data_IF_985507324841
#
_entry.id   IF_985507324841
#
_cell.length_a   1.000
_cell.length_b   1.000
_cell.length_c   1.000
_cell.angle_alpha   90.00
_cell.angle_beta   90.00
_cell.angle_gamma   90.00
#
_symmetry.space_group_name_H-M   'P 1'
#
loop_
_entity.id
_entity.type
_entity.pdbx_description
1 polymer ?
#
# COMPACT_ATOMS: atom_id res chain seq x y z
N UNK A 1 -23.20 10.20 -4.37
CA UNK A 1 -22.52 10.16 -2.80
C UNK A 1 -20.91 11.53 -2.58
N UNK A 2 -21.17 12.06 -2.60
CA UNK A 2 -20.06 13.09 -2.00
C UNK A 2 -19.11 12.64 -1.14
N UNK A 3 -18.04 12.01 -1.06
CA UNK A 3 -17.17 11.54 -0.15
C UNK A 3 -16.54 13.14 -0.25
N UNK A 4 -16.86 14.05 1.13
CA UNK A 4 -15.95 14.95 1.52
C UNK A 4 -14.67 14.53 1.95
N UNK A 5 -13.71 14.86 0.75
CA UNK A 5 -12.02 15.05 1.10
C UNK A 5 -12.01 16.07 2.19
N UNK A 6 -11.50 14.60 3.32
CA UNK A 6 -10.85 15.70 4.30
C UNK A 6 -9.41 15.97 3.65
N UNK A 7 -8.85 17.27 3.99
CA UNK A 7 -7.83 17.88 3.96
C UNK A 7 -6.48 17.20 4.59
N UNK A 8 -5.58 17.20 4.33
CA UNK A 8 -3.96 17.06 4.89
C UNK A 8 -3.87 17.76 6.27
N UNK A 9 -4.77 18.56 6.78
CA UNK A 9 -5.20 19.33 7.74
C UNK A 9 -6.36 18.64 9.03
N UNK A 10 -6.93 18.26 8.57
CA UNK A 10 -7.77 17.50 9.39
C UNK A 10 -7.35 15.83 9.87
N UNK A 11 -6.14 14.97 8.93
CA UNK A 11 -5.61 14.23 9.04
C UNK A 11 -4.74 14.75 10.86
N UNK A 12 -4.03 15.86 10.44
CA UNK A 12 -2.91 16.66 11.59
C UNK A 12 -3.67 16.84 12.50
N UNK A 13 -4.60 16.80 12.95
CA UNK A 13 -5.85 17.24 14.34
C UNK A 13 -6.11 16.02 14.92
N UNK A 14 -6.32 15.02 14.46
CA UNK A 14 -6.49 13.38 15.18
C UNK A 14 -5.51 13.35 15.84
N UNK A 15 -5.27 12.99 17.08
CA UNK A 15 -4.98 12.72 18.07
C UNK A 15 -4.90 11.15 17.72
N UNK A 16 -3.99 10.45 17.32
CA UNK A 16 -3.55 9.39 17.04
C UNK A 16 -3.37 8.35 18.27
N UNK A 17 -3.03 8.68 19.51
CA UNK A 17 -3.52 8.17 20.67
C UNK A 17 -4.40 7.28 20.36
N UNK A 18 -5.20 6.82 19.92
CA UNK A 18 -6.10 5.85 19.77
C UNK A 18 -6.11 4.75 19.15
N UNK A 19 -4.14 4.79 18.56
CA UNK A 19 -3.64 3.77 17.21
C UNK A 19 -4.58 2.67 17.59
N UNK A 20 -4.36 1.74 18.60
CA UNK A 20 -5.67 0.54 18.16
C UNK A 20 -6.72 0.57 17.71
N UNK A 21 -7.73 1.49 17.80
CA UNK A 21 -8.77 1.42 17.24
C UNK A 21 -8.78 1.69 15.90
N UNK A 22 -8.20 2.54 15.35
CA UNK A 22 -7.71 2.79 14.03
C UNK A 22 -7.18 1.90 13.10
N UNK A 23 -6.74 1.28 13.89
CA UNK A 23 -5.39 0.20 13.14
C UNK A 23 -6.41 -1.39 12.89
N UNK A 24 -6.98 -1.55 14.34
CA UNK A 24 -7.86 -3.04 13.72
C UNK A 24 -8.64 -2.58 12.87
N UNK A 25 -10.00 -1.38 12.46
CA UNK A 25 -10.48 -1.08 11.53
C UNK A 25 -10.25 -1.39 9.95
N UNK A 26 -8.90 -1.58 9.93
CA UNK A 26 -8.40 -1.66 8.28
C UNK A 26 -8.44 -3.39 8.41
N UNK A 27 -8.32 -4.09 9.62
CA UNK A 27 -8.61 -5.26 9.45
C UNK A 27 -9.62 -6.44 9.74
N UNK A 28 -10.57 -6.21 10.45
CA UNK A 28 -11.84 -6.36 11.13
C UNK A 28 -12.97 -5.96 10.25
N UNK A 29 -12.80 -4.93 9.20
CA UNK A 29 -14.02 -4.49 8.03
C UNK A 29 -15.13 -4.40 9.18
N UNK A 30 -15.41 -4.09 10.87
CA UNK A 30 -16.52 -3.83 11.49
C UNK A 30 -15.79 -2.78 12.42
N UNK A 31 -16.50 -1.82 12.74
CA UNK A 31 -16.84 -0.98 13.66
C UNK A 31 -17.79 -1.43 14.80
N UNK A 32 -16.87 -1.58 16.09
CA UNK A 32 -17.72 -1.68 17.86
C UNK A 32 -18.06 -0.49 18.45
N UNK A 33 -18.81 -0.21 18.69
CA UNK A 33 -19.35 1.14 19.28
C UNK A 33 -19.70 0.82 20.59
N UNK A 34 -19.20 1.29 21.72
CA UNK A 34 -19.73 0.20 23.28
C UNK A 34 -19.99 1.66 23.82
N UNK A 35 -21.24 1.68 24.30
CA UNK A 35 -21.89 2.94 25.71
C UNK A 35 -22.57 2.28 26.46
N UNK A 36 -22.79 3.19 27.53
CA UNK A 36 -23.52 2.66 28.76
C UNK A 36 -24.74 2.21 28.51
N UNK A 37 -25.04 2.25 27.13
CA UNK A 37 -26.75 1.37 26.90
C UNK A 37 -26.58 0.60 26.17
N UNK A 38 -25.41 -0.02 25.77
CA UNK A 38 -25.60 -1.09 25.01
C UNK A 38 -23.78 -0.91 23.68
N UNK A 39 -23.80 -2.49 22.87
CA UNK A 39 -22.71 -2.53 22.19
C UNK A 39 -23.58 -2.60 21.22
N UNK A 40 -22.40 -1.88 19.80
CA UNK A 40 -22.83 -1.97 18.76
C UNK A 40 -22.77 -2.20 17.45
N UNK A 41 -22.65 -2.77 16.46
CA UNK A 41 -21.48 -2.96 15.19
C UNK A 41 -21.70 -2.48 14.16
N UNK A 42 -21.19 -1.97 13.31
CA UNK A 42 -21.43 -1.65 12.08
C UNK A 42 -19.96 -2.13 11.19
N UNK A 43 -20.70 -2.39 10.02
CA UNK A 43 -19.41 -2.66 8.70
C UNK A 43 -18.82 -1.94 8.42
N UNK A 44 -17.37 -1.70 8.24
CA UNK A 44 -16.15 -0.57 8.22
C UNK A 44 -15.39 -1.22 6.99
N UNK A 45 -16.30 -1.65 5.73
CA UNK A 45 -15.09 -2.23 4.73
C UNK A 45 -14.93 -0.90 3.82
N UNK A 46 -13.84 -0.63 4.10
CA UNK A 46 -12.78 0.70 3.13
C UNK A 46 -11.84 0.26 2.48
N UNK A 47 -11.68 1.11 1.62
CA UNK A 47 -10.01 1.51 1.20
C UNK A 47 -9.37 2.62 1.62
N UNK A 48 -8.08 2.81 2.49
CA UNK A 48 -7.58 3.24 2.77
C UNK A 48 -6.59 4.17 1.65
N UNK A 49 -6.59 5.63 1.33
CA UNK A 49 -5.40 5.80 0.36
C UNK A 49 -5.18 7.05 0.81
N UNK A 50 -3.99 6.63 1.51
CA UNK A 50 -2.83 8.18 2.27
C UNK A 50 -1.91 8.74 1.17
N UNK A 51 -1.68 10.25 1.70
CA UNK A 51 -0.75 10.74 1.24
C UNK A 51 0.19 11.42 2.36
N UNK A 52 1.44 11.51 2.11
CA UNK A 52 2.72 11.96 3.25
C UNK A 52 3.77 12.82 2.46
N UNK A 53 3.98 13.88 3.27
CA UNK A 53 5.14 14.25 2.52
C UNK A 53 6.61 13.76 3.12
N UNK A 54 7.89 13.80 2.53
CA UNK A 54 8.83 12.99 3.00
C UNK A 54 9.63 13.62 3.69
N UNK A 55 8.96 14.82 4.12
CA UNK A 55 9.69 15.38 5.57
C UNK A 55 8.60 16.74 6.00
N UNK A 56 8.65 17.40 6.98
CA UNK A 56 7.72 19.09 7.27
C UNK A 56 7.76 19.56 6.33
N UNK A 57 9.17 20.36 5.77
CA UNK A 57 9.13 21.38 4.49
C UNK A 57 8.84 20.45 3.39
N UNK A 58 8.61 19.59 2.77
CA UNK A 58 8.54 18.54 1.97
C UNK A 58 9.20 18.48 0.52
N UNK A 59 10.83 19.22 1.02
CA UNK A 59 11.62 18.73 -0.14
C UNK A 59 12.62 17.96 0.34
N UNK A 60 12.23 16.91 1.09
CA UNK A 60 13.41 15.77 1.28
C UNK A 60 13.27 15.20 0.24
N UNK A 61 14.56 14.95 -1.10
CA UNK A 61 14.91 13.76 -1.85
C UNK A 61 14.56 14.76 -3.57
N UNK A 62 13.91 16.15 -2.89
CA UNK A 62 13.49 17.00 -4.20
C UNK A 62 15.08 17.39 -4.84
N UNK A 63 14.99 16.89 -6.11
CA UNK A 63 16.52 17.55 -7.19
C UNK A 63 16.30 19.03 -7.10
N UNK A 64 15.12 19.80 -7.11
CA UNK A 64 15.29 21.80 -7.30
C UNK A 64 15.37 22.18 -6.11
N UNK A 65 14.90 21.63 -4.90
CA UNK A 65 14.72 22.29 -3.84
C UNK A 65 15.61 21.78 -2.93
N UNK A 66 16.42 22.71 -1.90
CA UNK A 66 16.78 21.91 -0.93
C UNK A 66 16.31 21.75 0.41
N UNK A 67 16.25 20.33 1.20
CA UNK A 67 15.28 20.52 2.46
C UNK A 67 16.07 21.55 3.73
N UNK A 68 15.37 21.68 4.17
CA UNK A 68 15.69 22.62 5.20
C UNK A 68 15.65 22.16 6.79
N UNK A 69 15.32 20.85 6.80
CA UNK A 69 15.10 19.66 7.75
C UNK A 69 16.09 19.40 8.76
N UNK A 70 16.27 19.26 10.17
CA UNK A 70 17.65 17.94 10.28
C UNK A 70 17.12 16.88 10.51
N UNK A 71 17.89 16.12 11.00
CA UNK A 71 17.44 14.88 10.73
C UNK A 71 16.68 14.33 11.92
N UNK A 72 16.85 15.12 12.74
CA UNK A 72 16.39 14.71 13.99
C UNK A 72 14.47 15.04 13.58
N UNK A 73 14.65 16.21 13.13
CA UNK A 73 13.24 16.68 12.65
C UNK A 73 12.43 15.75 11.91
N UNK A 74 13.50 15.45 10.66
CA UNK A 74 12.69 13.67 9.83
C UNK A 74 12.00 13.19 10.44
N UNK A 75 13.43 12.66 11.30
CA UNK A 75 12.88 11.37 12.08
C UNK A 75 11.90 11.35 13.00
N UNK A 76 11.52 12.39 13.61
CA UNK A 76 10.67 12.93 14.45
C UNK A 76 8.94 12.68 13.73
N UNK A 77 9.22 13.38 12.98
CA UNK A 77 7.72 13.58 11.67
C UNK A 77 7.51 12.10 11.05
N UNK A 78 8.35 10.95 10.40
CA UNK A 78 8.29 10.10 10.07
C UNK A 78 7.74 8.95 11.96
N UNK A 79 8.25 9.16 12.80
CA UNK A 79 7.54 8.36 13.83
C UNK A 79 6.47 8.67 14.08
N UNK A 80 5.64 9.64 13.58
CA UNK A 80 4.33 10.06 13.35
C UNK A 80 3.46 8.56 13.12
N UNK A 81 3.93 7.93 11.90
CA UNK A 81 3.32 6.62 11.83
C UNK A 81 3.52 5.63 12.21
N UNK A 82 3.05 5.01 13.11
CA UNK A 82 3.21 4.03 14.09
C UNK A 82 3.86 2.65 12.84
N UNK A 83 4.34 1.81 13.67
CA UNK A 83 4.51 0.96 13.33
C UNK A 83 3.76 -0.31 12.79
N UNK A 84 3.01 -0.24 14.08
CA UNK A 84 1.40 -1.21 13.57
C UNK A 84 0.79 -0.78 12.71
N UNK A 85 0.42 0.51 12.42
CA UNK A 85 -0.49 1.12 11.38
C UNK A 85 -0.05 0.76 9.64
N UNK A 86 1.45 1.51 9.90
CA UNK A 86 2.72 1.30 8.26
C UNK A 86 2.78 -0.43 8.02
N UNK A 87 2.64 -1.22 9.24
CA UNK A 87 2.44 -3.20 8.74
C UNK A 87 1.13 -3.58 7.98
N UNK A 88 0.19 -2.60 8.56
CA UNK A 88 -1.02 -2.60 8.01
C UNK A 88 -1.56 -1.84 6.29
N UNK A 89 -0.79 -1.38 6.08
CA UNK A 89 -0.29 -0.58 4.51
C UNK A 89 0.46 -1.54 3.47
N UNK A 90 -0.68 -1.80 2.71
CA UNK A 90 -0.28 -2.90 1.98
C UNK A 90 0.91 -2.69 0.63
N UNK A 91 0.45 -1.19 0.28
CA UNK A 91 1.79 -0.39 -0.92
C UNK A 91 1.77 0.53 -0.47
N UNK A 92 3.49 0.98 -0.69
CA UNK A 92 3.97 2.18 -0.50
C UNK A 92 4.25 2.53 -1.64
N UNK A 93 4.46 3.81 -1.90
CA UNK A 93 4.83 4.25 -3.37
C UNK A 93 5.73 5.73 -3.32
N UNK A 94 7.01 5.88 -3.10
CA UNK A 94 7.62 6.74 -3.51
C UNK A 94 7.18 7.58 -4.96
N UNK A 95 6.52 8.72 -4.46
CA UNK A 95 6.62 9.86 -5.66
C UNK A 95 7.89 10.76 -5.98
N UNK A 96 8.45 11.30 -7.01
CA UNK A 96 9.29 11.98 -7.42
C UNK A 96 8.39 13.01 -7.65
N UNK A 97 9.67 14.45 -7.83
CA UNK A 97 8.73 15.55 -7.99
C UNK A 97 8.73 15.42 -9.25
N UNK A 98 7.02 16.47 -10.15
CA UNK A 98 7.26 16.74 -11.61
C UNK A 98 8.38 17.42 -11.83
N UNK A 99 8.88 16.86 -13.42
CA UNK A 99 9.90 17.90 -13.89
C UNK A 99 8.64 18.83 -14.76
N UNK A 100 9.09 19.41 -15.05
CA UNK A 100 8.72 20.51 -16.70
C UNK A 100 8.63 20.06 -17.39
N UNK A 101 9.33 18.46 -18.16
CA UNK A 101 9.96 17.79 -19.14
C UNK A 101 8.15 17.07 -18.95
N UNK A 102 8.23 16.41 -18.02
CA UNK A 102 6.77 15.32 -17.41
C UNK A 102 5.52 16.61 -17.66
N UNK A 103 5.54 17.81 -16.94
CA UNK A 103 4.07 18.28 -17.68
C UNK A 103 4.25 18.57 -19.13
N UNK A 104 5.05 19.10 -19.55
CA UNK A 104 5.20 19.60 -21.05
C UNK A 104 4.65 18.11 -22.00
N UNK A 105 5.28 17.20 -21.45
CA UNK A 105 4.80 15.36 -21.74
C UNK A 105 3.10 15.33 -21.76
N UNK A 106 2.40 15.51 -20.42
CA UNK A 106 1.57 15.26 -20.25
C UNK A 106 0.31 16.43 -21.10
N UNK A 107 1.07 17.65 -20.99
CA UNK A 107 -0.05 18.14 -22.02
C UNK A 107 0.29 18.61 -23.41
N UNK A 108 1.07 17.47 -23.76
CA UNK A 108 1.18 17.07 -25.09
C UNK A 108 0.50 15.83 -25.49
N UNK A 109 0.23 14.85 -24.58
CA UNK A 109 -0.77 13.89 -24.67
C UNK A 109 -2.24 14.04 -25.08
N UNK A 110 -2.36 13.42 -26.28
CA UNK A 110 -3.97 13.34 -26.88
C UNK A 110 -5.19 13.21 -25.66
N UNK A 111 -5.92 13.57 -25.70
CA UNK A 111 -7.15 13.15 -24.64
C UNK A 111 -7.40 11.20 -25.05
N UNK A 112 -7.00 11.01 -27.07
CA UNK A 112 -7.76 10.04 -27.25
C UNK A 112 -6.64 8.63 -26.77
N UNK A 113 -4.99 9.30 -26.17
CA UNK A 113 -4.17 8.28 -26.26
C UNK A 113 -4.46 7.68 -24.75
N UNK A 114 -4.57 8.76 -23.72
CA UNK A 114 -4.71 8.82 -22.32
C UNK A 114 -6.15 7.37 -22.35
N UNK A 115 -6.93 7.88 -22.53
CA UNK A 115 -8.65 7.08 -23.16
C UNK A 115 -8.49 5.99 -23.25
N UNK A 116 -7.58 5.70 -23.97
CA UNK A 116 -6.64 3.98 -24.77
C UNK A 116 -6.33 3.17 -23.47
N UNK A 117 -5.19 3.72 -22.74
CA UNK A 117 -4.50 3.69 -22.13
C UNK A 117 -5.25 3.13 -20.51
N UNK A 118 -6.35 3.81 -20.25
CA UNK A 118 -7.39 3.81 -19.20
C UNK A 118 -8.05 2.48 -19.42
N UNK A 119 -8.60 2.41 -20.56
CA UNK A 119 -9.42 1.47 -20.60
C UNK A 119 -8.50 0.04 -20.79
N UNK A 120 -7.62 0.23 -21.24
CA UNK A 120 -6.48 -0.94 -21.31
C UNK A 120 -6.45 -1.12 -19.89
N UNK A 121 -6.35 -0.48 -18.91
CA UNK A 121 -5.45 -0.93 -17.99
C UNK A 121 -7.20 -1.52 -16.89
N UNK A 122 -8.40 -0.87 -17.50
CA UNK A 122 -9.46 -1.31 -16.84
C UNK A 122 -9.91 -2.03 -17.03
N UNK A 123 -9.16 -3.27 -18.39
CA UNK A 123 -9.66 -4.34 -19.14
C UNK A 123 -9.12 -5.49 -18.41
N UNK A 124 -7.73 -5.14 -18.19
CA UNK A 124 -6.73 -6.13 -17.16
C UNK A 124 -6.84 -6.12 -15.41
N UNK A 125 -7.62 -5.20 -14.93
CA UNK A 125 -8.11 -4.62 -13.25
C UNK A 125 -9.16 -5.93 -13.40
N UNK A 126 -10.31 -5.96 -14.54
CA UNK A 126 -11.62 -6.47 -14.02
C UNK A 126 -11.21 -8.04 -14.87
N UNK A 127 -10.37 -8.39 -15.82
CA UNK A 127 -9.68 -9.92 -15.66
C UNK A 127 -9.14 -10.51 -15.14
N UNK A 128 -8.16 -9.78 -13.92
CA UNK A 128 -7.50 -10.01 -12.65
C UNK A 128 -8.30 -10.42 -11.66
N UNK A 129 -9.38 -9.61 -11.44
CA UNK A 129 -10.63 -9.80 -10.70
C UNK A 129 -11.70 -10.86 -10.87
N UNK A 130 -11.84 -10.83 -11.86
CA UNK A 130 -12.94 -12.44 -12.65
C UNK A 130 -11.76 -13.74 -12.11
N UNK A 131 -10.53 -13.62 -12.27
CA UNK A 131 -9.36 -14.46 -12.10
C UNK A 131 -9.30 -15.05 -10.62
N UNK A 132 -9.95 -13.67 -9.72
CA UNK A 132 -9.99 -14.08 -7.94
C UNK A 132 -11.51 -14.56 -7.94
N UNK A 133 -12.13 -14.47 -8.19
CA UNK A 133 -13.65 -14.54 -8.17
C UNK A 133 -14.04 -16.20 -8.40
N UNK A 134 -13.47 -16.59 -9.58
CA UNK A 134 -13.58 -18.51 -10.27
C UNK A 134 -12.53 -18.82 -9.36
N UNK A 135 -11.66 -18.28 -8.81
CA UNK A 135 -10.56 -19.40 -7.81
C UNK A 135 -10.72 -19.20 -6.91
N UNK A 136 -11.44 -18.89 -5.85
CA UNK A 136 -11.96 -18.80 -4.36
C UNK A 136 -12.88 -17.35 -3.74
N UNK A 137 -13.82 -17.08 -4.78
CA UNK A 137 -15.13 -16.52 -4.83
C UNK A 137 -14.85 -15.09 -4.09
N UNK A 138 -13.66 -14.77 -3.61
CA UNK A 138 -13.48 -13.32 -3.02
C UNK A 138 -12.05 -12.73 -3.70
N UNK A 139 -12.10 -11.37 -3.37
CA UNK A 139 -10.65 -10.95 -3.75
C UNK A 139 -9.73 -11.32 -2.78
N UNK A 140 -8.54 -11.11 -3.25
CA UNK A 140 -7.08 -11.78 -2.51
C UNK A 140 -6.92 -10.93 -1.44
N UNK A 141 -7.09 -9.46 -1.25
CA UNK A 141 -7.21 -8.62 -0.32
C UNK A 141 -7.96 -9.07 1.22
N UNK A 142 -8.82 -9.94 0.87
CA UNK A 142 -10.21 -10.97 1.90
C UNK A 142 -9.65 -11.92 2.35
N UNK A 143 -8.70 -12.77 1.65
CA UNK A 143 -7.58 -13.76 1.86
C UNK A 143 -7.04 -14.22 3.78
N UNK A 144 -7.69 -14.93 4.32
CA UNK A 144 -7.16 -15.18 5.45
C UNK A 144 -5.80 -16.04 5.34
N UNK A 145 -4.69 -16.28 6.30
CA UNK A 145 -3.38 -17.20 6.71
C UNK A 145 -4.02 -18.27 6.20
N UNK A 146 -4.78 -19.00 6.22
CA UNK A 146 -5.43 -20.99 5.66
C UNK A 146 -5.34 -20.66 4.04
N UNK A 147 -6.18 -19.39 3.94
CA UNK A 147 -7.57 -19.30 2.34
C UNK A 147 -5.99 -18.91 1.69
N UNK A 148 -5.07 -17.97 1.66
CA UNK A 148 -4.09 -17.37 1.09
C UNK A 148 -3.05 -18.72 0.96
N UNK A 149 -2.79 -19.31 1.87
CA UNK A 149 -1.52 -20.49 1.41
C UNK A 149 -2.19 -21.52 0.18
N UNK A 150 -3.45 -21.82 0.48
CA UNK A 150 -4.34 -22.58 -0.42
C UNK A 150 -4.45 -21.93 -1.72
N UNK A 151 -4.31 -20.52 -2.27
CA UNK A 151 -4.53 -20.03 -3.21
C UNK A 151 -3.48 -19.35 -3.83
N UNK A 152 -2.50 -19.07 -3.23
CA UNK A 152 -1.11 -18.38 -3.57
C UNK A 152 0.00 -19.17 -3.77
N UNK A 153 -0.05 -20.18 -4.66
CA UNK A 153 0.88 -21.41 -4.47
C UNK A 153 2.13 -20.75 -5.53
N UNK A 154 3.37 -21.06 -5.02
CA UNK A 154 4.59 -19.97 -5.18
C UNK A 154 5.95 -20.85 -6.08
N UNK A 155 6.34 -20.46 -7.22
CA UNK A 155 7.17 -20.96 -7.71
C UNK A 155 8.58 -21.25 -6.72
N UNK A 156 9.60 -22.24 -6.72
CA UNK A 156 10.62 -22.52 -5.84
C UNK A 156 11.39 -21.29 -5.84
N UNK A 157 11.75 -21.08 -6.91
CA UNK A 157 12.06 -19.56 -6.87
C UNK A 157 11.96 -18.65 -5.64
N UNK A 158 10.69 -18.14 -5.97
CA UNK A 158 9.70 -17.14 -5.29
C UNK A 158 9.63 -17.19 -3.80
N UNK A 159 9.34 -18.65 -3.51
CA UNK A 159 9.59 -19.32 -1.86
C UNK A 159 11.02 -18.83 -1.37
N UNK A 160 12.22 -19.20 -2.07
CA UNK A 160 13.18 -18.37 -1.74
C UNK A 160 13.90 -17.29 -1.58
N UNK A 161 12.77 -16.69 -2.19
CA UNK A 161 13.33 -14.95 -2.19
C UNK A 161 12.23 -14.80 -0.85
N UNK A 162 11.21 -15.12 -0.68
CA UNK A 162 10.09 -14.72 0.00
C UNK A 162 11.16 -14.81 1.81
N UNK A 163 11.80 -16.19 1.41
CA UNK A 163 11.95 -16.66 2.82
C UNK A 163 13.20 -16.01 3.07
N UNK A 164 14.13 -15.74 2.41
CA UNK A 164 15.09 -14.48 2.60
C UNK A 164 15.08 -13.38 2.65
N UNK A 165 13.83 -12.48 1.98
CA UNK A 165 13.23 -11.36 2.45
C UNK A 165 13.00 -11.42 3.96
N UNK A 166 12.15 -12.16 4.45
CA UNK A 166 11.68 -12.43 5.54
C UNK A 166 12.71 -12.50 6.98
N UNK A 167 13.72 -13.39 6.86
CA UNK A 167 15.68 -13.59 7.62
C UNK A 167 16.29 -12.13 7.26
N UNK A 168 16.55 -11.17 6.14
CA UNK A 168 16.75 -10.15 6.26
C UNK A 168 16.12 -9.11 6.54
N UNK A 169 14.79 -8.75 6.21
CA UNK A 169 14.53 -7.42 6.88
C UNK A 169 13.39 -7.24 8.15
N UNK A 170 13.34 -8.74 8.67
CA UNK A 170 12.58 -9.06 10.12
C UNK A 170 11.21 -9.56 9.77
N UNK A 171 10.55 -9.25 8.83
CA UNK A 171 9.28 -9.35 8.48
C UNK A 171 8.65 -10.30 9.37
N UNK A 172 7.33 -9.25 9.99
CA UNK A 172 6.36 -10.22 10.91
C UNK A 172 5.40 -11.36 9.76
N UNK A 173 5.30 -12.23 10.72
CA UNK A 173 3.95 -13.07 9.60
C UNK A 173 3.06 -12.12 8.99
N UNK A 174 2.03 -11.69 9.68
CA UNK A 174 1.31 -10.33 8.93
C UNK A 174 2.25 -9.77 8.03
N UNK A 175 2.86 -8.99 7.72
CA UNK A 175 3.69 -8.78 6.49
C UNK A 175 4.00 -9.37 5.41
N UNK A 176 4.98 -10.76 5.92
CA UNK A 176 4.34 -11.85 4.60
C UNK A 176 3.39 -12.33 4.39
N UNK A 177 2.24 -12.13 4.96
CA UNK A 177 0.78 -12.30 4.54
C UNK A 177 0.47 -11.55 3.35
N UNK A 178 0.86 -9.89 3.54
CA UNK A 178 0.48 -9.27 2.78
C UNK A 178 1.45 -8.78 1.62
N UNK A 179 2.51 -9.29 2.08
CA UNK A 179 3.23 -9.29 0.21
C UNK A 179 2.94 -10.14 -0.11
N UNK A 180 2.40 -11.57 -0.01
CA UNK A 180 1.94 -13.02 -0.49
C UNK A 180 0.52 -11.93 -1.62
N UNK A 181 -0.37 -11.42 -0.34
CA UNK A 181 -1.94 -10.78 -1.26
C UNK A 181 -1.16 -10.03 -2.33
N UNK A 182 -0.32 -9.64 -2.31
CA UNK A 182 -0.09 -8.35 -3.49
C UNK A 182 0.73 -8.99 -3.93
N UNK A 183 1.77 -9.99 -4.31
CA UNK A 183 2.19 -10.94 -4.84
C UNK A 183 1.14 -11.62 -6.23
N UNK A 184 0.27 -12.50 -5.34
CA UNK A 184 -0.77 -12.75 -5.95
C UNK A 184 -1.68 -11.96 -6.69
N UNK A 185 -1.82 -10.74 -6.39
CA UNK A 185 -2.54 -9.98 -7.56
C UNK A 185 -1.84 -9.67 -8.44
N UNK A 186 -0.24 -9.17 -8.32
CA UNK A 186 0.64 -9.13 -9.87
C UNK A 186 0.52 -10.40 -10.54
N UNK A 187 0.28 -11.34 -9.98
CA UNK A 187 0.17 -13.01 -11.32
C UNK A 187 -1.27 -12.39 -11.91
N UNK A 188 -1.99 -12.71 -10.77
CA UNK A 188 -3.62 -12.36 -11.71
C UNK A 188 -3.28 -11.42 -12.85
N UNK A 189 -2.83 -10.05 -12.22
CA UNK A 189 -2.75 -9.09 -13.49
C UNK A 189 -1.81 -9.79 -14.71
N UNK A 190 -0.90 -10.52 -14.34
CA UNK A 190 -0.02 -11.35 -15.55
C UNK A 190 -0.96 -12.43 -16.43
N UNK A 191 -1.96 -13.15 -15.73
CA UNK A 191 -2.70 -13.78 -16.11
C UNK A 191 -2.21 -15.23 -15.62
N UNK A 192 -1.12 -15.24 -14.58
CA UNK A 192 -0.19 -16.82 -14.24
C UNK A 192 -0.92 -16.90 -13.10
N UNK A 193 -1.44 -18.48 -13.45
CA UNK A 193 -1.24 -19.27 -12.27
C UNK A 193 -1.02 -19.24 -10.92
N UNK A 194 0.80 -19.52 -11.01
CA UNK A 194 1.46 -19.32 -10.33
C UNK A 194 2.87 -17.90 -9.85
N UNK A 195 2.78 -17.90 -8.84
CA UNK A 195 3.70 -16.41 -8.26
C UNK A 195 5.02 -16.84 -8.66
N UNK A 196 5.68 -16.09 -9.09
CA UNK A 196 6.90 -15.98 -10.00
C UNK A 196 7.83 -15.00 -8.65
N UNK A 197 9.10 -15.42 -8.88
CA UNK A 197 10.19 -14.47 -8.30
C UNK A 197 10.43 -13.10 -8.72
N UNK A 198 9.62 -12.48 -9.43
CA UNK A 198 9.32 -11.21 -10.07
C UNK A 198 7.98 -10.35 -9.23
N UNK A 199 7.32 -11.03 -9.04
CA UNK A 199 5.57 -10.90 -8.58
C UNK A 199 6.02 -10.73 -6.78
N UNK A 200 7.27 -11.52 -6.50
CA UNK A 200 7.58 -11.68 -4.95
C UNK A 200 8.64 -10.41 -5.03
N UNK A 201 9.54 -10.08 -5.59
CA UNK A 201 10.67 -8.85 -5.93
C UNK A 201 9.72 -7.67 -5.77
N UNK A 202 8.85 -7.32 -6.44
CA UNK A 202 7.93 -6.24 -6.71
C UNK A 202 6.88 -6.38 -5.51
N UNK A 203 6.42 -6.83 -4.98
CA UNK A 203 5.45 -6.63 -3.98
C UNK A 203 6.64 -6.64 -2.58
N UNK A 204 7.16 -7.17 -2.49
CA UNK A 204 8.55 -6.22 -1.30
C UNK A 204 9.32 -5.24 -1.92
N UNK A 205 9.38 -4.69 -2.78
CA UNK A 205 9.63 -3.31 -3.47
C UNK A 205 8.42 -2.09 -2.86
N UNK A 206 7.33 -2.68 -3.13
CA UNK A 206 6.37 -1.65 -3.07
C UNK A 206 5.78 -1.97 -1.37
N UNK A 207 6.39 -2.73 -0.86
CA UNK A 207 6.38 -2.57 0.86
C UNK A 207 7.17 -2.04 1.63
N UNK A 208 8.81 -1.78 1.06
CA UNK A 208 9.86 -0.81 1.70
C UNK A 208 10.25 0.42 0.91
N UNK A 209 9.55 0.53 -0.34
CA UNK A 209 9.68 2.68 -0.65
C UNK A 209 10.22 3.21 0.64
N UNK A 210 9.38 2.78 1.56
CA UNK A 210 9.51 4.31 2.95
C UNK A 210 11.05 3.76 3.64
N UNK A 211 11.81 3.15 3.50
CA UNK A 211 12.72 2.68 4.00
C UNK A 211 14.09 2.57 3.44
N UNK A 212 14.22 2.57 2.18
CA UNK A 212 15.35 2.69 1.54
C UNK A 212 15.35 4.30 1.28
N UNK A 213 14.99 4.85 1.36
CA UNK A 213 14.94 6.94 1.21
C UNK A 213 16.22 6.95 2.54
N UNK A 214 15.56 5.96 3.81
CA UNK A 214 16.62 6.47 5.46
C UNK A 214 18.12 5.54 5.09
N UNK A 215 18.28 4.90 4.45
CA UNK A 215 19.47 4.07 4.22
C UNK A 215 20.41 4.77 3.33
N UNK A 216 20.10 5.33 2.03
CA UNK A 216 20.66 6.04 1.23
C UNK A 216 21.24 7.41 1.77
N UNK A 217 21.27 7.29 2.83
CA UNK A 217 21.70 8.61 3.88
C UNK A 217 22.71 8.99 4.64
N UNK A 218 23.50 7.78 4.78
CA UNK A 218 24.85 7.62 5.82
C UNK A 218 26.06 7.89 5.36
#
# INVERSE_FOLDING_TARGET
>A
FFFKQKTAYEIRNCDWSSDVCSSDLLESGTISLARVGGRAEYPAGFQLIAAMNPCPCGHAGDATRRCRCKSVEVARYRRRLSGPLLDRIDLRVALAAVSDADLAAHRARTSTADRQLQQTRCVRILAARERQWRRQGCLNATLDGPTLEQHASLEPAAQKLLLRARALRGLSMRGLQRCLRVARTLADLEAKNTIGDVNVAESLRLRSALEEDASERV
#
